data_IF_068965433042
#
_entry.id   IF_068965433042
#
_cell.length_a   1.000
_cell.length_b   1.000
_cell.length_c   1.000
_cell.angle_alpha   90.00
_cell.angle_beta   90.00
_cell.angle_gamma   90.00
#
_symmetry.space_group_name_H-M   'P 1'
#
loop_
_entity.id
_entity.type
_entity.pdbx_description
1 polymer ?
#
# COMPACT_ATOMS: atom_id res chain seq x y z
N UNK A 1 20.50 22.14 -20.05
CA UNK A 1 21.35 23.44 -18.85
C UNK A 1 20.87 23.19 -17.65
N UNK A 2 21.81 22.41 -16.89
CA UNK A 2 21.10 22.30 -14.79
C UNK A 2 20.91 23.95 -14.20
N UNK A 3 19.80 24.41 -14.11
CA UNK A 3 19.34 25.07 -13.10
C UNK A 3 20.76 25.67 -11.98
N UNK A 4 21.48 26.64 -11.98
CA UNK A 4 22.64 27.30 -11.22
C UNK A 4 22.30 27.06 -9.96
N UNK A 5 21.22 27.25 -9.47
CA UNK A 5 20.72 26.84 -8.15
C UNK A 5 20.40 25.70 -7.77
N UNK A 6 20.22 24.77 -8.51
CA UNK A 6 19.85 23.55 -8.43
C UNK A 6 21.10 22.44 -6.97
N UNK A 7 20.56 21.62 -6.45
CA UNK A 7 21.58 21.21 -5.72
C UNK A 7 22.38 20.11 -6.70
N UNK A 8 21.74 19.50 -7.68
CA UNK A 8 22.28 18.82 -8.65
C UNK A 8 23.49 19.67 -9.74
N UNK A 9 23.43 20.87 -9.77
CA UNK A 9 24.33 21.76 -10.69
C UNK A 9 25.41 21.91 -9.56
N UNK A 10 25.27 22.36 -8.27
CA UNK A 10 26.00 22.38 -7.20
C UNK A 10 27.28 21.71 -6.99
N UNK A 11 26.37 20.21 -6.97
CA UNK A 11 27.20 18.57 -6.64
C UNK A 11 27.78 18.50 -8.06
N UNK A 12 27.83 18.80 -9.08
CA UNK A 12 28.37 18.70 -10.34
C UNK A 12 29.48 19.86 -10.84
N UNK A 13 29.16 20.79 -10.33
CA UNK A 13 30.62 21.82 -10.27
C UNK A 13 31.39 21.46 -9.07
N UNK A 14 31.09 21.29 -7.75
CA UNK A 14 31.77 20.32 -6.22
C UNK A 14 33.16 19.22 -7.03
N UNK A 15 32.20 18.43 -8.07
CA UNK A 15 32.93 17.16 -8.43
C UNK A 15 34.00 17.62 -9.56
N UNK A 16 33.79 18.68 -10.06
CA UNK A 16 35.09 19.60 -10.56
C UNK A 16 35.90 20.38 -10.01
N UNK A 17 35.81 20.61 -9.14
CA UNK A 17 36.62 21.84 -8.70
C UNK A 17 37.38 21.24 -7.39
N UNK A 18 36.20 20.85 -6.17
CA UNK A 18 37.11 20.25 -5.63
C UNK A 18 38.19 20.20 -4.98
N UNK A 19 39.17 20.91 -3.82
CA UNK A 19 40.59 20.71 -3.70
C UNK A 19 40.62 19.29 -3.06
N UNK A 20 41.93 18.75 -3.16
CA UNK A 20 41.92 17.40 -1.95
C UNK A 20 41.69 17.60 -0.76
N UNK A 21 42.32 18.82 -0.16
CA UNK A 21 42.07 18.88 1.19
C UNK A 21 40.27 18.91 1.43
N UNK A 22 39.44 19.03 1.07
CA UNK A 22 38.26 19.05 0.85
C UNK A 22 37.46 18.00 0.67
N UNK A 23 37.96 17.03 0.02
CA UNK A 23 37.00 15.83 -0.57
C UNK A 23 36.65 15.15 0.35
N UNK A 24 36.86 14.78 1.28
CA UNK A 24 36.57 13.96 2.96
C UNK A 24 35.62 14.21 3.35
N UNK A 25 35.90 15.98 3.02
CA UNK A 25 34.22 16.20 4.38
C UNK A 25 33.11 16.74 3.24
N UNK A 26 33.41 16.97 1.81
CA UNK A 26 32.71 16.61 0.26
C UNK A 26 31.65 15.71 0.59
N UNK A 27 32.46 14.31 0.64
CA UNK A 27 32.23 12.57 0.68
C UNK A 27 31.35 12.62 1.55
N UNK A 28 31.34 13.09 2.62
CA UNK A 28 30.73 12.64 4.18
C UNK A 28 29.52 13.11 3.90
N UNK A 29 29.15 14.56 3.24
CA UNK A 29 28.07 15.79 3.24
C UNK A 29 27.33 14.98 2.34
N UNK A 30 28.42 14.40 0.93
CA UNK A 30 27.52 13.78 -0.31
C UNK A 30 26.61 12.62 0.40
N UNK A 31 27.29 11.69 0.84
CA UNK A 31 26.57 10.48 1.46
C UNK A 31 25.55 11.13 2.54
N UNK A 32 25.55 11.82 4.15
CA UNK A 32 24.49 11.99 4.52
C UNK A 32 23.36 12.72 4.05
N UNK A 33 23.58 13.51 2.89
CA UNK A 33 22.19 14.09 1.92
C UNK A 33 21.97 12.89 1.64
N UNK A 34 22.45 12.20 0.76
CA UNK A 34 22.11 11.01 0.07
C UNK A 34 21.03 9.52 1.20
N UNK A 35 21.72 9.81 2.63
CA UNK A 35 21.02 8.94 3.57
C UNK A 35 19.89 9.43 3.92
N UNK A 36 20.05 10.87 4.44
CA UNK A 36 18.39 11.26 4.63
C UNK A 36 17.56 11.01 3.85
N UNK A 37 18.07 11.75 2.73
CA UNK A 37 17.10 11.62 1.35
C UNK A 37 15.93 9.88 1.35
N UNK A 38 16.46 9.06 1.28
CA UNK A 38 16.58 7.52 1.68
C UNK A 38 15.43 7.28 3.02
N UNK A 39 15.80 7.94 3.60
CA UNK A 39 15.44 8.00 5.04
C UNK A 39 13.85 8.91 5.08
N UNK A 40 13.96 9.87 4.21
CA UNK A 40 12.31 10.36 3.93
C UNK A 40 11.82 9.35 3.45
N UNK A 41 11.99 8.87 2.29
CA UNK A 41 11.61 7.65 1.22
C UNK A 41 11.20 6.60 2.29
N UNK A 42 11.87 6.02 3.05
CA UNK A 42 11.35 5.25 3.86
C UNK A 42 10.28 5.69 4.76
N UNK A 43 10.25 6.90 5.78
CA UNK A 43 9.17 7.48 6.16
C UNK A 43 7.91 7.72 5.44
N UNK A 44 7.87 8.15 4.15
CA UNK A 44 6.81 8.37 3.70
C UNK A 44 6.17 6.71 3.26
N UNK A 45 6.97 6.10 2.82
CA UNK A 45 6.30 4.59 2.47
C UNK A 45 6.13 3.57 3.52
N UNK A 46 5.99 4.06 4.90
CA UNK A 46 5.78 3.31 6.33
C UNK A 46 4.46 4.22 6.91
N UNK A 47 4.10 5.50 6.49
CA UNK A 47 2.89 6.11 5.86
C UNK A 47 1.55 5.37 5.29
N UNK A 48 2.24 5.50 3.98
CA UNK A 48 1.24 5.07 2.88
C UNK A 48 0.66 3.89 3.28
N UNK A 49 0.45 2.55 3.76
CA UNK A 49 -0.70 1.46 4.15
C UNK A 49 -1.73 2.40 4.98
N UNK A 50 -1.74 3.16 5.89
CA UNK A 50 -2.85 4.01 6.36
C UNK A 50 -3.74 5.12 6.20
N UNK A 51 -2.70 5.45 4.88
CA UNK A 51 -3.47 6.55 3.93
C UNK A 51 -4.69 5.92 2.90
N UNK A 52 -3.72 4.66 2.59
CA UNK A 52 -4.38 3.78 1.74
C UNK A 52 -5.56 2.75 2.04
N UNK A 53 -5.54 2.51 3.57
CA UNK A 53 -6.71 2.05 4.41
C UNK A 53 -7.67 3.46 4.35
N UNK A 54 -7.43 4.31 4.55
CA UNK A 54 -8.34 5.62 4.49
C UNK A 54 -8.71 5.63 3.43
N UNK A 55 -8.14 5.29 2.26
CA UNK A 55 -9.19 5.87 0.83
C UNK A 55 -9.97 4.29 0.25
N UNK A 56 -9.31 3.26 0.73
CA UNK A 56 -10.39 1.85 0.91
C UNK A 56 -11.42 2.25 1.44
N UNK A 57 -11.50 2.40 3.03
CA UNK A 57 -12.60 2.31 3.77
C UNK A 57 -13.37 3.37 3.47
N UNK A 58 -13.46 4.60 2.49
CA UNK A 58 -14.53 5.38 1.53
C UNK A 58 -14.83 4.40 0.56
N UNK A 59 -14.55 3.81 0.05
CA UNK A 59 -14.67 2.66 -1.29
C UNK A 59 -16.27 1.70 -0.39
N UNK A 60 -15.10 0.92 0.62
CA UNK A 60 -16.49 0.01 1.17
C UNK A 60 -17.61 0.70 2.12
N UNK A 61 -17.27 2.30 2.60
CA UNK A 61 -18.41 2.74 3.49
C UNK A 61 -19.63 3.22 2.57
N UNK A 62 -19.14 3.63 1.00
CA UNK A 62 -20.00 3.48 -0.11
C UNK A 62 -21.17 2.31 -0.01
N UNK A 63 -20.27 1.43 -0.36
CA UNK A 63 -20.44 0.08 -0.83
C UNK A 63 -21.72 -0.54 0.15
N UNK A 64 -21.15 0.22 1.64
CA UNK A 64 -21.75 -0.18 2.59
C UNK A 64 -23.18 0.78 2.73
N UNK A 65 -23.24 2.48 2.33
CA UNK A 65 -24.14 2.71 2.20
C UNK A 65 -25.34 2.13 1.23
N UNK A 66 -25.26 2.05 0.11
CA UNK A 66 -26.24 1.61 -0.72
C UNK A 66 -26.51 0.21 -0.42
N UNK A 67 -25.36 -0.91 -0.11
CA UNK A 67 -26.27 -2.13 0.55
C UNK A 67 -26.77 -2.16 1.14
N UNK A 68 -27.11 -1.14 1.97
CA UNK A 68 -28.10 -1.04 3.51
C UNK A 68 -29.40 -0.46 3.14
N UNK A 69 -29.40 -0.02 1.91
CA UNK A 69 -30.67 0.65 1.18
C UNK A 69 -31.40 -0.65 0.33
N UNK A 70 -30.87 -1.58 0.26
CA UNK A 70 -31.80 -2.61 -0.48
C UNK A 70 -31.82 -3.83 0.95
N UNK A 71 -31.38 -3.86 2.00
CA UNK A 71 -31.31 -4.81 2.59
C UNK A 71 -32.93 -5.69 2.70
N UNK A 72 -33.90 -4.73 2.88
CA UNK A 72 -35.46 -5.32 3.42
C UNK A 72 -35.69 -5.71 2.21
N UNK A 73 -35.76 -5.59 1.03
CA UNK A 73 -36.40 -5.48 -0.42
C UNK A 73 -35.71 -6.43 -1.29
N UNK A 74 -34.31 -6.60 -1.19
CA UNK A 74 -33.33 -7.54 -2.03
C UNK A 74 -32.04 -7.75 -1.44
N UNK A 75 -31.83 -8.54 -0.31
CA UNK A 75 -30.81 -8.30 0.31
C UNK A 75 -29.16 -8.40 -0.89
N UNK A 76 -28.10 -8.51 -0.95
CA UNK A 76 -26.93 -8.31 -1.53
C UNK A 76 -26.13 -9.65 -0.58
N UNK A 77 -25.29 -10.33 -1.65
CA UNK A 77 -24.90 -11.90 -1.23
C UNK A 77 -23.49 -11.22 -1.12
N UNK A 78 -22.91 -9.91 -1.07
CA UNK A 78 -21.19 -9.84 -0.76
C UNK A 78 -21.06 -8.68 0.28
N UNK A 79 -19.89 -8.74 1.01
CA UNK A 79 -19.94 -7.89 2.13
C UNK A 79 -18.04 -7.45 1.47
N UNK A 80 -17.53 -6.32 1.91
CA UNK A 80 -16.26 -5.67 1.74
C UNK A 80 -15.73 -5.47 2.99
N UNK A 81 -14.38 -5.64 2.90
CA UNK A 81 -13.82 -5.30 4.39
C UNK A 81 -12.29 -4.71 4.04
N UNK A 82 -12.45 -3.24 4.86
CA UNK A 82 -10.80 -2.72 4.95
C UNK A 82 -10.43 -3.09 6.20
N UNK A 83 -8.91 -3.84 6.09
CA UNK A 83 -7.93 -2.99 7.63
C UNK A 83 -6.57 -3.32 7.33
N UNK A 84 -5.94 -2.27 8.01
CA UNK A 84 -4.30 -2.61 8.12
C UNK A 84 -4.16 -2.82 9.79
N UNK A 85 -2.65 -4.35 9.79
CA UNK A 85 -2.53 -4.67 10.76
C UNK A 85 -1.26 -4.75 10.78
N UNK A 86 -0.56 -4.21 11.33
CA UNK A 86 0.64 -3.91 11.13
C UNK A 86 2.24 -3.76 9.87
N UNK A 87 0.48 -2.90 8.85
CA UNK A 87 1.37 -2.16 7.65
C UNK A 87 1.28 -3.75 7.03
N UNK A 88 0.04 -4.79 7.38
CA UNK A 88 -0.27 -5.86 6.28
C UNK A 88 -1.73 -5.03 6.15
N UNK A 89 -2.27 -4.11 5.15
CA UNK A 89 -3.09 -3.39 4.45
C UNK A 89 -3.84 -4.59 3.48
N UNK A 90 -5.28 -4.73 3.69
CA UNK A 90 -6.05 -5.83 3.29
C UNK A 90 -7.95 -5.04 2.86
N UNK A 91 -8.14 -5.16 1.70
CA UNK A 91 -9.33 -5.03 1.05
C UNK A 91 -9.85 -6.23 0.25
N UNK A 92 -10.57 -6.83 1.75
CA UNK A 92 -11.22 -8.17 0.97
C UNK A 92 -12.45 -8.26 0.91
N UNK A 93 -13.42 -9.52 0.51
CA UNK A 93 -14.84 -9.82 -0.17
C UNK A 93 -14.75 -11.06 0.65
N UNK A 94 -16.18 -10.93 1.49
CA UNK A 94 -16.68 -12.21 2.06
C UNK A 94 -18.06 -12.57 1.35
N UNK A 95 -18.13 -13.20 1.02
CA UNK A 95 -19.63 -13.91 0.66
C UNK A 95 -20.58 -14.43 1.94
N UNK A 96 -22.18 -13.86 2.26
CA UNK A 96 -23.00 -13.35 3.14
C UNK A 96 -23.91 -14.51 2.60
N UNK A 97 -24.48 -15.54 3.50
CA UNK A 97 -25.33 -16.23 3.62
C UNK A 97 -26.40 -16.17 5.26
N UNK A 98 -27.67 -15.66 4.22
CA UNK A 98 -28.59 -15.52 4.97
C UNK A 98 -29.52 -17.35 5.38
N UNK A 99 -29.34 -17.11 7.01
CA UNK A 99 -29.91 -18.52 7.54
C UNK A 99 -31.65 -17.84 6.82
N UNK A 100 -32.11 -19.40 7.18
CA UNK A 100 -33.52 -19.70 7.12
C UNK A 100 -34.39 -19.50 8.74
N UNK A 101 -35.21 -19.16 8.63
CA UNK A 101 -36.31 -18.91 9.88
C UNK A 101 -35.63 -20.24 10.81
N UNK A 102 -36.03 -21.78 9.87
CA UNK A 102 -35.97 -22.98 10.95
C UNK A 102 -34.34 -22.70 11.51
N UNK A 103 -33.40 -22.31 10.25
CA UNK A 103 -32.00 -22.04 11.08
C UNK A 103 -31.57 -21.09 12.31
N UNK A 104 -32.50 -20.57 12.13
CA UNK A 104 -32.26 -19.68 13.29
C UNK A 104 -32.83 -19.55 14.63
N UNK A 105 -34.46 -20.68 14.12
CA UNK A 105 -34.93 -21.10 15.72
C UNK A 105 -34.31 -22.09 16.67
N UNK A 106 -33.20 -22.53 15.88
CA UNK A 106 -32.17 -23.58 16.18
C UNK A 106 -31.14 -22.91 17.20
N UNK A 107 -31.24 -21.96 16.93
CA UNK A 107 -29.63 -20.82 18.18
C UNK A 107 -30.40 -19.65 18.99
N UNK A 108 -29.22 -19.85 19.73
CA UNK A 108 -29.10 -19.29 21.34
C UNK A 108 -29.30 -17.64 20.71
N UNK A 109 -28.98 -17.38 19.58
CA UNK A 109 -28.95 -15.72 19.50
C UNK A 109 -29.59 -15.76 18.27
N UNK A 110 -31.05 -15.26 18.36
CA UNK A 110 -31.43 -15.04 17.21
C UNK A 110 -31.64 -13.40 16.60
N UNK A 111 -30.28 -13.00 17.07
CA UNK A 111 -30.23 -11.38 16.36
C UNK A 111 -29.58 -11.59 15.04
N UNK A 112 -28.90 -12.44 15.10
CA UNK A 112 -27.82 -12.19 13.31
C UNK A 112 -27.82 -13.51 12.83
N UNK A 113 -29.12 -12.91 11.14
CA UNK A 113 -29.26 -13.88 10.52
C UNK A 113 -28.34 -14.14 9.24
N UNK A 114 -26.95 -13.28 9.63
CA UNK A 114 -26.18 -13.46 8.51
C UNK A 114 -24.75 -14.34 8.70
N UNK A 115 -24.19 -15.01 7.84
CA UNK A 115 -22.75 -16.02 8.25
C UNK A 115 -22.08 -15.09 6.75
N UNK A 116 -21.01 -14.42 7.45
CA UNK A 116 -20.04 -14.09 6.49
C UNK A 116 -18.52 -15.04 5.70
N UNK A 117 -18.25 -15.69 4.80
CA UNK A 117 -17.33 -16.34 4.23
C UNK A 117 -16.49 -15.95 3.68
N UNK A 118 -15.19 -15.46 3.93
CA UNK A 118 -14.05 -14.81 3.41
C UNK A 118 -13.63 -15.67 2.01
N UNK A 119 -13.86 -14.61 1.30
CA UNK A 119 -13.03 -14.72 -0.29
C UNK A 119 -12.05 -14.80 -0.69
N UNK A 120 -11.26 -15.85 -1.27
CA UNK A 120 -10.07 -15.92 -1.46
C UNK A 120 -9.61 -15.29 -3.00
N UNK A 121 -8.85 -14.15 -2.91
CA UNK A 121 -8.45 -12.95 -4.16
C UNK A 121 -8.23 -14.41 -5.07
N UNK A 122 -6.71 -14.79 -5.52
CA UNK A 122 -6.33 -15.06 -5.80
C UNK A 122 -5.39 -14.66 -6.89
N UNK A 123 -4.92 -14.87 -7.91
CA UNK A 123 -3.61 -14.12 -8.29
C UNK A 123 -4.00 -12.37 -8.98
N UNK A 124 -3.16 -11.84 -9.03
CA UNK A 124 -3.59 -10.20 -9.95
C UNK A 124 -3.52 -9.54 -8.35
N UNK A 125 -4.04 -8.28 -9.29
CA UNK A 125 -4.82 -7.03 -8.14
C UNK A 125 -5.96 -7.08 -7.59
N UNK A 126 -6.94 -7.53 -8.95
CA UNK A 126 -8.21 -8.04 -8.67
C UNK A 126 -8.74 -8.92 -8.55
N UNK A 127 -9.86 -9.07 -8.02
CA UNK A 127 -10.64 -10.45 -7.64
C UNK A 127 -11.39 -10.67 -9.32
N UNK A 128 -11.06 -12.19 -9.22
CA UNK A 128 -12.14 -12.67 -10.91
C UNK A 128 -13.25 -12.74 -10.68
N UNK A 129 -13.87 -12.03 -11.90
CA UNK A 129 -15.70 -11.43 -11.89
C UNK A 129 -16.41 -12.69 -11.62
N UNK A 130 -16.00 -14.41 -12.00
CA UNK A 130 -16.65 -15.18 -11.32
C UNK A 130 -16.85 -15.77 -9.80
N UNK A 131 -15.71 -15.13 -9.12
CA UNK A 131 -15.69 -15.21 -7.40
C UNK A 131 -17.18 -14.05 -7.26
N UNK A 132 -18.22 -13.53 -8.29
CA UNK A 132 -19.29 -12.92 -7.69
C UNK A 132 -20.15 -13.36 -8.51
N UNK A 133 -20.11 -14.51 -9.17
CA UNK A 133 -21.25 -15.17 -9.82
C UNK A 133 -22.74 -14.91 -9.25
N UNK A 134 -22.80 -14.92 -7.92
CA UNK A 134 -23.76 -14.99 -7.07
C UNK A 134 -24.37 -13.44 -7.05
N UNK A 135 -23.94 -12.29 -7.68
CA UNK A 135 -24.17 -11.42 -7.37
C UNK A 135 -25.44 -10.81 -7.87
N UNK A 136 -26.53 -10.10 -6.92
CA UNK A 136 -27.65 -9.85 -7.63
C UNK A 136 -27.09 -8.71 -8.88
N UNK A 137 -27.96 -9.17 -10.02
CA UNK A 137 -28.01 -8.47 -11.25
C UNK A 137 -28.68 -7.00 -11.23
N UNK A 138 -29.29 -6.75 -10.37
CA UNK A 138 -30.62 -5.64 -10.37
C UNK A 138 -29.39 -4.41 -10.21
N UNK A 139 -28.68 -4.51 -9.14
CA UNK A 139 -28.10 -3.57 -8.26
C UNK A 139 -26.66 -4.02 -7.49
N UNK A 140 -26.38 -5.24 -7.42
CA UNK A 140 -24.77 -5.89 -6.45
C UNK A 140 -23.71 -5.33 -7.34
N UNK A 141 -24.08 -5.99 -8.50
CA UNK A 141 -22.92 -6.34 -9.52
C UNK A 141 -21.81 -5.10 -10.02
N UNK A 142 -22.52 -4.32 -10.46
CA UNK A 142 -22.09 -3.02 -10.75
C UNK A 142 -21.70 -2.30 -9.50
N UNK A 143 -22.22 -2.12 -8.51
CA UNK A 143 -21.33 -1.91 -7.23
C UNK A 143 -20.29 -2.79 -7.30
N UNK A 144 -20.26 -3.92 -6.55
CA UNK A 144 -19.40 -4.56 -6.84
C UNK A 144 -17.74 -4.19 -7.73
N UNK A 145 -18.39 -4.12 -9.30
CA UNK A 145 -17.45 -4.35 -9.93
C UNK A 145 -16.70 -2.74 -9.89
N UNK A 146 -16.86 -1.85 -9.15
CA UNK A 146 -16.59 -0.43 -8.99
C UNK A 146 -16.20 0.14 -7.84
N UNK A 147 -16.55 -1.11 -6.51
CA UNK A 147 -15.81 -1.20 -5.29
C UNK A 147 -14.47 -2.14 -5.88
N UNK A 148 -14.67 -2.72 -6.44
CA UNK A 148 -13.40 -3.57 -6.69
C UNK A 148 -12.34 -2.90 -7.50
N UNK A 149 -12.85 -2.26 -8.32
CA UNK A 149 -12.03 -1.18 -9.45
C UNK A 149 -11.21 -0.40 -8.03
N UNK A 150 -11.72 0.13 -7.45
CA UNK A 150 -10.87 0.64 -6.32
C UNK A 150 -9.97 0.70 -5.41
N UNK A 151 -10.46 -1.02 -5.32
CA UNK A 151 -9.44 -1.77 -4.55
C UNK A 151 -8.81 -2.57 -4.97
N UNK A 152 -8.68 -2.56 -6.43
CA UNK A 152 -7.98 -3.18 -7.27
C UNK A 152 -6.77 -2.21 -7.44
N UNK A 153 -6.94 -0.74 -7.68
CA UNK A 153 -5.91 0.32 -7.74
C UNK A 153 -5.47 0.39 -6.47
N UNK A 154 -6.12 0.35 -5.51
CA UNK A 154 -5.44 0.53 -4.06
C UNK A 154 -4.38 -0.63 -3.71
N UNK A 155 -4.84 -1.55 -4.25
CA UNK A 155 -3.61 -3.16 -4.00
C UNK A 155 -2.32 -2.50 -4.87
N UNK A 156 -2.77 -2.51 -6.06
CA UNK A 156 -1.51 -2.37 -6.99
C UNK A 156 -0.27 -0.85 -6.51
N UNK A 157 -1.41 0.60 -6.27
CA UNK A 157 -0.67 1.49 -5.82
C UNK A 157 0.28 0.73 -4.31
N UNK A 158 0.00 0.03 -3.86
CA UNK A 158 0.69 -0.39 -2.41
C UNK A 158 1.62 -1.38 -2.82
N UNK A 159 1.81 -2.20 -3.72
CA UNK A 159 2.44 -2.84 -4.19
C UNK A 159 3.61 -2.28 -5.17
N UNK A 160 3.66 -1.34 -5.66
CA UNK A 160 4.40 -0.22 -5.92
C UNK A 160 4.99 0.93 -5.03
N UNK A 161 4.16 1.02 -3.86
CA UNK A 161 5.02 1.80 -2.47
C UNK A 161 6.36 0.92 -1.99
N UNK A 162 5.71 -0.31 -1.87
CA UNK A 162 6.58 -1.77 -1.56
C UNK A 162 8.01 -1.90 -2.25
N UNK A 163 8.10 -1.45 -3.20
CA UNK A 163 8.80 -2.14 -4.06
C UNK A 163 9.65 -0.76 -4.10
N UNK A 164 9.39 0.39 -3.75
CA UNK A 164 10.14 2.10 -4.02
C UNK A 164 10.70 1.78 -2.28
N UNK A 165 10.23 1.30 -1.37
CA UNK A 165 10.74 0.73 0.27
C UNK A 165 11.64 0.46 -0.09
N UNK A 166 11.82 -0.87 -0.37
CA UNK A 166 12.66 -1.56 -0.93
C UNK A 166 14.11 -1.86 -2.00
N UNK A 167 13.46 -0.58 -2.63
CA UNK A 167 14.96 -0.08 -3.54
C UNK A 167 15.97 1.07 -2.25
N UNK A 168 14.83 1.91 -1.75
CA UNK A 168 15.04 2.59 -0.96
C UNK A 168 16.16 1.99 0.49
N UNK A 169 15.86 1.22 0.86
CA UNK A 169 16.59 0.01 1.61
C UNK A 169 17.83 -0.40 0.99
N UNK A 170 17.43 -0.62 -0.19
CA UNK A 170 18.85 -1.69 -1.11
C UNK A 170 19.88 -0.30 -1.44
N UNK A 171 19.40 0.82 -1.67
CA UNK A 171 20.12 2.10 -1.88
C UNK A 171 21.05 2.09 -0.10
N UNK A 172 20.06 2.10 0.62
CA UNK A 172 20.87 2.59 1.96
C UNK A 172 22.05 1.87 2.32
N UNK A 173 22.12 0.63 2.22
CA UNK A 173 22.71 -0.48 2.12
C UNK A 173 23.99 -0.18 1.50
N UNK A 174 23.61 -0.21 0.09
CA UNK A 174 24.88 0.28 -0.45
C UNK A 174 25.42 1.30 -0.59
N UNK A 175 24.87 2.46 0.10
CA UNK A 175 25.53 3.67 0.39
C UNK A 175 26.56 3.18 1.52
N UNK A 176 25.95 2.75 2.91
CA UNK A 176 27.06 2.37 4.18
C UNK A 176 28.14 1.35 3.34
N UNK A 177 27.95 0.12 2.64
CA UNK A 177 29.13 -0.14 1.75
C UNK A 177 29.82 0.66 1.13
N UNK A 178 29.56 1.67 0.47
CA UNK A 178 30.49 2.76 0.04
C UNK A 178 31.00 3.41 1.02
N UNK A 179 30.88 3.62 2.01
CA UNK A 179 31.27 4.65 3.50
C UNK A 179 32.94 3.72 3.71
N UNK A 180 31.99 2.52 4.07
CA UNK A 180 33.06 1.57 4.48
C UNK A 180 34.35 1.22 3.29
N UNK A 181 33.88 1.25 2.26
CA UNK A 181 35.10 1.14 1.51
C UNK A 181 35.94 2.39 1.33
N UNK A 182 35.61 3.49 1.56
CA UNK A 182 36.19 5.11 1.30
C UNK A 182 37.12 4.94 3.17
N UNK A 183 36.61 4.45 3.92
CA UNK A 183 37.60 4.62 5.20
C UNK A 183 38.26 3.70 4.94
N UNK A 184 38.57 2.86 4.81
CA UNK A 184 39.57 1.42 4.21
C UNK A 184 40.51 2.41 3.53
N UNK A 185 40.33 3.01 2.70
CA UNK A 185 41.30 3.57 1.43
C UNK A 185 41.97 4.90 2.36
N UNK A 186 41.26 5.28 3.61
CA UNK A 186 42.43 6.26 4.29
C UNK A 186 42.87 5.83 4.89
N UNK A 187 42.84 4.91 5.43
CA UNK A 187 43.34 3.86 6.74
C UNK A 187 44.20 3.42 5.88
N UNK A 188 44.72 2.83 5.02
CA UNK A 188 45.53 2.08 4.10
C UNK A 188 46.75 3.64 3.72
N UNK A 189 46.60 4.82 3.89
CA UNK A 189 47.28 6.10 3.54
C UNK A 189 47.52 6.75 4.39
N UNK A 190 47.29 6.35 5.99
CA UNK A 190 47.93 6.86 7.24
C UNK A 190 49.57 5.80 7.62
#
# INVERSE_FOLDING_TARGET
MLDENSAAYRWHKMAQQCKPTEEKQAFELALSQSLNALAQVERFTDQEPYLLEFLASCYANNFWHIHRSYRDINPGHFACRVRNRDNAFEAAWHHNWYMSENQMAQRHNKKYRVRSTHIRKGKGFRYPKGRFSKANKEWESDLIDYTEDGFALVREIRHEILAIKKKAQTCTKRLHKLHKHFKKMEVLHD
#
